data_IF_714219499460
#
_entry.id   IF_714219499460
#
_cell.length_a   1.000
_cell.length_b   1.000
_cell.length_c   1.000
_cell.angle_alpha   90.00
_cell.angle_beta   90.00
_cell.angle_gamma   90.00
#
_symmetry.space_group_name_H-M   'P 1'
#
loop_
_entity.id
_entity.type
_entity.pdbx_description
1 polymer ?
#
# COMPACT_ATOMS: atom_id res chain seq x y z
N UNK A 1 -24.17 -0.34 -0.01
CA UNK A 1 -23.24 0.63 -0.98
C UNK A 1 -22.72 1.30 0.25
N UNK A 2 -20.97 1.04 0.17
CA UNK A 2 -20.03 2.17 1.12
C UNK A 2 -20.56 3.30 0.28
N UNK A 3 -20.95 4.95 1.05
CA UNK A 3 -20.60 5.96 0.53
C UNK A 3 -19.69 6.29 1.09
N UNK A 4 -18.28 6.53 0.61
CA UNK A 4 -17.31 7.20 0.33
C UNK A 4 -17.35 8.39 1.01
N UNK A 5 -17.13 9.10 1.88
CA UNK A 5 -17.01 10.68 2.33
C UNK A 5 -16.31 11.04 1.82
N UNK A 6 -16.75 12.22 0.82
CA UNK A 6 -16.34 13.49 -0.22
C UNK A 6 -16.24 14.13 0.81
N UNK A 7 -14.60 14.49 0.95
CA UNK A 7 -14.59 16.26 1.61
C UNK A 7 -15.33 17.01 1.46
N UNK A 8 -15.98 17.76 2.58
CA UNK A 8 -16.77 19.03 2.32
C UNK A 8 -15.68 20.48 2.16
N UNK A 9 -14.48 20.06 3.22
CA UNK A 9 -13.68 21.23 3.16
C UNK A 9 -12.03 20.55 2.73
N UNK A 10 -11.34 21.61 2.25
CA UNK A 10 -9.50 21.10 2.04
C UNK A 10 -8.84 21.29 3.56
N UNK A 11 -8.19 20.61 3.90
CA UNK A 11 -7.08 20.67 4.97
C UNK A 11 -5.98 20.12 4.82
N UNK A 12 -5.01 21.59 3.96
CA UNK A 12 -3.86 21.59 3.97
C UNK A 12 -2.58 19.95 4.91
N UNK A 13 -2.21 19.76 3.83
CA UNK A 13 -1.33 18.63 4.54
C UNK A 13 -1.58 17.29 5.24
N UNK A 14 -3.70 17.16 5.71
CA UNK A 14 -4.42 15.77 5.32
C UNK A 14 -4.01 15.15 4.39
N UNK A 15 -3.82 13.58 5.35
CA UNK A 15 -3.67 12.44 4.31
C UNK A 15 -4.51 12.29 3.02
N UNK A 16 -4.39 11.53 1.98
CA UNK A 16 -5.55 11.68 1.25
C UNK A 16 -5.26 10.32 0.09
N UNK A 17 -6.10 10.00 -0.61
CA UNK A 17 -5.27 8.39 -1.66
C UNK A 17 -6.48 8.85 -2.91
N UNK A 18 -6.88 10.12 -3.45
CA UNK A 18 -7.50 10.87 -4.44
C UNK A 18 -8.33 12.46 -4.09
N UNK A 19 -7.95 12.79 -5.02
CA UNK A 19 -8.40 14.24 -4.53
C UNK A 19 -10.26 14.81 -4.52
N UNK A 20 -11.00 13.88 -4.69
CA UNK A 20 -12.41 13.16 -3.52
C UNK A 20 -12.21 13.65 -2.44
N UNK A 21 -10.71 13.59 -1.36
CA UNK A 21 -10.64 13.35 -0.28
C UNK A 21 -9.81 14.88 0.34
N UNK A 22 -9.93 15.68 -0.54
CA UNK A 22 -9.20 16.72 -0.84
C UNK A 22 -11.00 18.41 -0.92
N UNK A 23 -11.88 17.66 -1.09
CA UNK A 23 -12.82 18.91 -1.58
C UNK A 23 -12.55 19.36 -2.88
N UNK A 24 -12.12 20.81 -2.66
CA UNK A 24 -11.28 21.68 -4.22
C UNK A 24 -9.99 21.55 -4.42
N UNK A 25 -8.90 20.99 -3.04
CA UNK A 25 -7.61 20.95 -3.66
C UNK A 25 -7.55 19.65 -4.55
N UNK A 26 -5.90 19.60 -4.30
CA UNK A 26 -5.14 17.95 -5.01
C UNK A 26 -4.81 17.26 -3.91
N UNK A 27 -4.44 16.06 -4.15
CA UNK A 27 -3.93 14.93 -3.83
C UNK A 27 -3.04 14.87 -3.67
N UNK A 28 -1.61 15.37 -3.74
CA UNK A 28 -0.12 15.69 -4.14
C UNK A 28 0.53 14.51 -3.50
N UNK A 29 1.39 13.49 -4.18
CA UNK A 29 2.18 12.57 -3.67
C UNK A 29 2.98 11.19 -4.98
N UNK A 30 3.22 10.65 -4.93
CA UNK A 30 3.77 9.43 -5.54
C UNK A 30 3.31 8.54 -5.38
N UNK A 31 2.51 8.16 -6.51
CA UNK A 31 1.24 7.21 -7.16
C UNK A 31 0.81 6.93 -6.08
N UNK A 32 -0.21 8.23 -5.43
CA UNK A 32 -1.07 8.27 -5.02
C UNK A 32 -1.93 7.09 -5.37
N UNK A 33 -3.18 6.46 -4.12
CA UNK A 33 -3.88 5.65 -4.21
C UNK A 33 -3.55 4.32 -4.98
N UNK A 34 -2.19 4.03 -5.30
CA UNK A 34 -1.92 2.65 -5.53
C UNK A 34 -1.20 2.01 -4.55
N UNK A 35 -0.98 0.31 -5.03
CA UNK A 35 -0.39 -0.48 -3.98
C UNK A 35 1.00 0.29 -3.42
N UNK A 36 1.47 0.15 -2.14
CA UNK A 36 3.00 0.65 -1.84
C UNK A 36 3.43 -0.67 -1.55
N UNK A 37 4.19 -1.21 -2.16
CA UNK A 37 5.03 -2.24 -1.98
C UNK A 37 6.51 -1.88 -1.18
N UNK A 38 6.98 -0.93 -1.36
CA UNK A 38 8.28 -0.14 -0.57
C UNK A 38 7.97 -0.35 0.91
N UNK A 39 6.85 -0.54 1.48
CA UNK A 39 6.61 -1.12 3.20
C UNK A 39 7.02 -2.57 3.64
N UNK A 40 7.19 -3.12 2.97
CA UNK A 40 7.71 -4.55 2.47
C UNK A 40 9.48 -4.19 3.06
N UNK A 41 10.08 -4.83 3.65
CA UNK A 41 11.72 -4.70 3.78
C UNK A 41 12.28 -5.96 4.16
N UNK A 42 12.73 -6.75 3.22
CA UNK A 42 13.61 -8.03 3.72
C UNK A 42 14.56 -7.65 4.72
N UNK A 43 14.53 -8.91 5.25
CA UNK A 43 15.53 -8.99 6.86
C UNK A 43 15.19 -7.94 7.54
N UNK A 44 13.67 -7.37 7.84
CA UNK A 44 13.50 -6.78 9.51
C UNK A 44 12.67 -8.21 10.06
N UNK A 45 13.14 -8.20 10.90
CA UNK A 45 12.59 -9.37 12.28
C UNK A 45 10.93 -9.15 12.16
N UNK A 46 10.49 -10.19 12.56
CA UNK A 46 8.76 -10.27 12.32
C UNK A 46 8.14 -11.64 13.06
N UNK A 47 7.16 -10.91 13.85
CA UNK A 47 6.09 -12.01 14.31
C UNK A 47 5.27 -12.59 13.59
N UNK A 48 4.52 -11.26 12.87
CA UNK A 48 3.78 -11.74 11.85
C UNK A 48 3.90 -11.05 10.57
N UNK A 49 2.88 -10.55 9.44
CA UNK A 49 3.03 -10.33 8.44
C UNK A 49 2.97 -8.62 8.48
N UNK A 50 2.50 -8.36 9.76
CA UNK A 50 1.99 -6.67 9.65
C UNK A 50 3.53 -6.03 10.03
N UNK A 51 4.76 -6.54 10.88
CA UNK A 51 5.67 -6.33 10.66
C UNK A 51 6.68 -6.03 9.22
N UNK A 52 5.97 -6.88 8.34
CA UNK A 52 6.49 -6.93 6.85
C UNK A 52 5.60 -6.07 6.16
N UNK A 53 5.48 -5.04 6.86
CA UNK A 53 4.20 -3.94 6.02
C UNK A 53 2.98 -4.18 5.77
N UNK A 54 2.13 -5.50 6.53
CA UNK A 54 1.07 -6.43 6.06
C UNK A 54 1.16 -6.90 4.79
N UNK A 55 2.71 -7.29 4.12
CA UNK A 55 2.11 -8.29 3.31
C UNK A 55 1.91 -9.82 3.51
N UNK A 56 1.35 -10.37 2.82
CA UNK A 56 0.40 -11.90 3.36
C UNK A 56 1.59 -12.80 3.37
N UNK A 57 2.05 -13.61 3.71
CA UNK A 57 2.79 -14.91 4.00
C UNK A 57 4.08 -14.13 3.83
N UNK A 58 4.73 -12.75 3.86
CA UNK A 58 5.96 -12.35 4.45
C UNK A 58 6.44 -12.51 5.40
N UNK A 59 6.41 -12.93 6.33
CA UNK A 59 7.16 -13.14 7.85
C UNK A 59 7.42 -14.43 7.55
N UNK A 60 9.02 -14.83 7.43
CA UNK A 60 9.36 -15.99 7.64
C UNK A 60 9.30 -16.78 9.10
N UNK A 61 8.48 -17.89 9.29
CA UNK A 61 7.93 -18.37 10.64
C UNK A 61 9.34 -19.22 11.23
N UNK A 62 10.45 -19.63 10.06
CA UNK A 62 11.55 -20.39 10.46
C UNK A 62 12.67 -19.36 10.94
N UNK A 63 13.09 -17.97 10.13
CA UNK A 63 13.88 -17.48 10.39
C UNK A 63 13.54 -16.23 11.35
N UNK A 64 12.45 -15.74 11.09
CA UNK A 64 11.82 -14.38 11.98
C UNK A 64 12.47 -13.21 11.26
N UNK A 65 12.27 -13.26 9.99
CA UNK A 65 12.43 -12.12 9.04
C UNK A 65 11.87 -12.07 8.09
N UNK A 66 11.12 -10.98 7.58
CA UNK A 66 10.50 -10.71 6.29
C UNK A 66 11.22 -11.04 5.18
N UNK A 67 11.03 -11.67 4.18
CA UNK A 67 10.99 -12.10 2.58
C UNK A 67 9.92 -11.67 1.63
N UNK A 68 9.78 -10.53 1.45
CA UNK A 68 8.97 -10.13 0.38
C UNK A 68 8.92 -10.48 -0.82
N UNK A 69 9.98 -11.42 -1.22
CA UNK A 69 9.79 -12.32 -2.55
C UNK A 69 9.11 -13.86 -1.94
N UNK A 70 8.87 -14.41 -1.30
CA UNK A 70 8.22 -15.14 -0.96
C UNK A 70 6.68 -14.30 -0.18
N UNK A 71 6.27 -13.67 -0.27
CA UNK A 71 5.09 -12.77 -0.03
C UNK A 71 4.81 -12.69 -1.38
N UNK A 72 4.97 -12.14 -2.28
CA UNK A 72 4.82 -11.82 -3.41
C UNK A 72 4.03 -13.25 -3.99
N UNK A 73 5.35 -14.18 -4.24
CA UNK A 73 5.10 -15.53 -4.48
C UNK A 73 3.57 -16.17 -4.40
N UNK A 74 3.57 -15.98 -2.85
CA UNK A 74 2.34 -16.26 -1.83
C UNK A 74 1.58 -16.01 -2.56
N UNK A 75 1.35 -15.14 -3.05
CA UNK A 75 -0.05 -13.97 -3.66
C UNK A 75 0.08 -13.78 -5.08
N UNK A 76 1.00 -15.32 -5.75
CA UNK A 76 1.03 -15.31 -7.25
C UNK A 76 1.93 -14.67 -8.43
N UNK A 77 2.51 -13.85 -7.46
CA UNK A 77 3.47 -13.58 -8.68
C UNK A 77 4.46 -13.81 -8.90
N UNK A 78 5.43 -14.51 -10.12
CA UNK A 78 6.57 -14.90 -10.38
C UNK A 78 7.58 -14.42 -9.68
N UNK A 79 7.52 -13.54 -9.43
CA UNK A 79 9.34 -12.74 -8.63
C UNK A 79 8.47 -11.05 -7.93
N UNK A 80 9.31 -10.77 -7.12
CA UNK A 80 9.23 -9.18 -7.11
C UNK A 80 9.53 -7.91 -8.40
N UNK A 81 9.99 -9.01 -9.15
CA UNK A 81 10.05 -7.52 -10.64
C UNK A 81 8.39 -8.14 -11.30
N UNK A 82 7.97 -9.08 -11.09
CA UNK A 82 6.69 -9.20 -11.35
C UNK A 82 5.33 -8.32 -10.77
N UNK A 83 5.84 -8.53 -9.66
CA UNK A 83 5.11 -7.31 -8.64
C UNK A 83 5.41 -5.79 -8.90
N UNK A 84 6.25 -5.79 -9.69
CA UNK A 84 7.20 -4.32 -9.35
C UNK A 84 6.53 -3.96 -10.73
N UNK A 85 5.76 -4.89 -11.58
CA UNK A 85 5.40 -4.37 -12.91
C UNK A 85 3.72 -4.09 -12.95
N UNK A 86 2.71 -5.15 -12.57
CA UNK A 86 1.46 -5.43 -12.15
C UNK A 86 0.86 -4.85 -11.33
N UNK A 87 1.66 -4.65 -10.02
CA UNK A 87 0.88 -4.20 -8.44
C UNK A 87 2.20 -2.75 -7.81
N UNK A 88 2.92 -2.80 -7.76
CA UNK A 88 3.91 -1.80 -6.63
C UNK A 88 3.89 -0.62 -7.57
N UNK A 89 3.14 0.41 -7.18
CA UNK A 89 3.04 1.85 -7.82
C UNK A 89 1.84 1.60 -9.07
N UNK A 90 1.48 0.94 -9.42
CA UNK A 90 0.85 0.67 -10.43
C UNK A 90 -0.63 0.09 -10.58
N UNK A 91 -1.17 -0.58 -9.61
CA UNK A 91 -2.67 -0.90 -9.21
C UNK A 91 -2.97 -0.26 -8.54
N UNK A 92 -4.22 0.24 -8.87
CA UNK A 92 -5.11 1.08 -7.83
C UNK A 92 -5.74 -0.07 -6.63
N UNK A 93 -5.79 1.35 -5.41
CA UNK A 93 -6.05 0.64 -3.90
C UNK A 93 -7.25 0.88 -3.50
N UNK A 94 -8.06 0.38 -3.04
CA UNK A 94 -9.26 0.56 -2.62
C UNK A 94 -9.01 0.23 -0.93
N UNK A 95 -8.26 -0.48 -1.10
CA UNK A 95 -8.11 -0.83 0.91
C UNK A 95 -6.81 -1.73 0.57
N UNK A 96 -6.67 -2.25 1.95
CA UNK A 96 -5.17 -3.50 2.19
C UNK A 96 -5.50 -4.62 1.09
N UNK A 97 -6.75 -4.97 1.27
CA UNK A 97 -6.92 -6.06 0.62
C UNK A 97 -6.50 -6.58 -1.16
N UNK A 98 -6.59 -5.47 -1.56
CA UNK A 98 -6.87 -5.00 -3.09
C UNK A 98 -4.90 -5.36 -3.01
N UNK A 99 -4.43 -4.92 -2.18
CA UNK A 99 -2.70 -5.02 -2.40
C UNK A 99 -2.27 -6.04 -1.68
N UNK A 100 -2.82 -7.19 -1.25
CA UNK A 100 -2.48 -8.23 -0.26
C UNK A 100 -1.83 -8.16 0.97
N UNK A 101 -2.87 -7.20 1.30
CA UNK A 101 -2.42 -6.49 3.13
C UNK A 101 -1.29 -5.44 2.92
N UNK A 102 -0.32 -5.19 2.21
CA UNK A 102 0.11 -3.67 1.95
C UNK A 102 -0.65 -2.29 1.68
N UNK A 103 -0.41 -1.16 2.58
CA UNK A 103 -1.37 -0.07 2.51
C UNK A 103 -1.38 0.54 0.61
N UNK A 104 -2.26 1.19 0.40
CA UNK A 104 -1.65 2.40 -0.48
C UNK A 104 -0.84 3.31 -0.38
N UNK A 105 -0.39 3.79 -1.37
CA UNK A 105 0.34 5.09 -1.31
C UNK A 105 -0.41 5.85 -1.19
N UNK A 106 -0.20 6.77 0.23
CA UNK A 106 -1.10 8.40 0.84
C UNK A 106 0.26 9.41 -0.09
N UNK A 107 -1.20 10.60 -0.59
CA UNK A 107 -0.80 11.70 -0.98
C UNK A 107 -1.46 12.68 0.38
N UNK A 108 -0.88 14.47 -0.10
CA UNK A 108 -1.14 14.97 0.83
C UNK A 108 -1.92 15.91 0.23
N UNK A 109 -3.09 16.70 0.95
CA UNK A 109 -4.05 17.41 0.18
C UNK A 109 -2.92 18.91 0.38
N UNK A 110 -3.34 19.19 -0.74
CA UNK A 110 -2.69 20.84 -1.62
C UNK A 110 -3.71 21.77 -1.58
N UNK A 111 -4.77 22.88 -0.72
CA UNK A 111 -5.29 23.71 -1.51
C UNK A 111 -5.21 24.91 -2.27
#
# INVERSE_FOLDING_TARGET
MVTKDVATECVSGRNCFGDSDCATGRCLGIAVGKCNCGVCLTFVSCEDDAACGGLRGACDNQTKYCDCDKGFRANGFQTIFDAARLLCNVKDCKDRDTCYGLPCNPGFCSC
#
